data_IF_535437633079
#
_entry.id   IF_535437633079
#
_cell.length_a   1.000
_cell.length_b   1.000
_cell.length_c   1.000
_cell.angle_alpha   90.00
_cell.angle_beta   90.00
_cell.angle_gamma   90.00
#
_symmetry.space_group_name_H-M   'P 1'
#
loop_
_entity.id
_entity.type
_entity.pdbx_description
1 polymer ?
#
# COMPACT_ATOMS: atom_id res chain seq x y z
N UNK A 1 -50.77 -82.61 61.06
CA UNK A 1 -52.40 -82.85 61.17
C UNK A 1 -53.05 -83.03 60.23
N UNK A 2 -53.08 -83.67 59.37
CA UNK A 2 -53.80 -84.25 58.33
C UNK A 2 -55.60 -83.91 58.23
N UNK A 3 -56.22 -82.52 58.09
CA UNK A 3 -57.40 -81.80 58.19
C UNK A 3 -58.37 -82.53 57.16
N UNK A 4 -59.35 -83.48 57.32
CA UNK A 4 -60.17 -84.07 56.57
C UNK A 4 -61.13 -83.31 55.76
N UNK A 5 -61.50 -83.62 54.37
CA UNK A 5 -62.16 -83.12 53.17
C UNK A 5 -63.35 -82.04 54.01
N UNK A 6 -63.92 -81.21 54.17
CA UNK A 6 -64.75 -80.50 54.40
C UNK A 6 -66.12 -79.86 53.46
N UNK A 7 -67.00 -80.36 53.20
CA UNK A 7 -67.80 -79.68 52.28
C UNK A 7 -68.74 -78.52 53.00
N UNK A 8 -68.69 -77.13 52.01
CA UNK A 8 -69.75 -76.42 52.84
C UNK A 8 -71.09 -76.74 52.30
N UNK A 9 -71.33 -76.71 51.75
CA UNK A 9 -72.63 -77.88 50.68
C UNK A 9 -73.05 -79.37 51.18
N UNK A 10 -74.21 -79.99 51.59
CA UNK A 10 -74.66 -81.38 51.37
C UNK A 10 -74.14 -81.75 49.96
N UNK A 11 -73.77 -83.19 49.79
CA UNK A 11 -73.50 -83.46 48.77
C UNK A 11 -73.56 -85.16 49.27
N UNK A 12 -73.99 -86.24 48.05
CA UNK A 12 -74.14 -87.42 48.10
C UNK A 12 -72.77 -88.03 47.89
N UNK A 13 -72.03 -87.53 47.43
CA UNK A 13 -70.55 -88.57 47.63
C UNK A 13 -69.59 -87.00 47.51
N UNK A 14 -69.20 -87.68 49.12
CA UNK A 14 -67.75 -86.73 49.50
C UNK A 14 -66.75 -86.55 48.60
N UNK A 15 -65.98 -87.80 48.13
CA UNK A 15 -65.28 -87.85 47.02
C UNK A 15 -64.95 -87.00 45.93
N UNK A 16 -65.99 -87.21 45.20
CA UNK A 16 -66.26 -86.79 43.68
C UNK A 16 -66.46 -85.24 44.39
N UNK A 17 -67.55 -84.59 45.27
CA UNK A 17 -67.30 -82.92 45.75
C UNK A 17 -65.96 -82.61 46.22
N UNK A 18 -65.14 -82.98 46.48
CA UNK A 18 -63.55 -83.11 47.17
C UNK A 18 -62.79 -82.86 45.58
N UNK A 19 -63.04 -83.51 44.76
CA UNK A 19 -62.32 -82.95 43.28
C UNK A 19 -62.60 -82.36 42.78
N UNK A 20 -63.93 -81.95 42.70
CA UNK A 20 -64.29 -80.83 41.76
C UNK A 20 -64.11 -79.05 42.69
N UNK A 21 -64.24 -79.12 43.69
CA UNK A 21 -63.74 -77.80 44.60
C UNK A 21 -62.26 -77.81 44.44
N UNK A 22 -61.07 -79.36 44.42
CA UNK A 22 -60.36 -78.85 44.31
C UNK A 22 -59.79 -78.08 42.77
N UNK A 23 -60.56 -78.77 41.67
CA UNK A 23 -60.41 -78.35 40.33
C UNK A 23 -61.12 -76.97 40.27
N UNK A 24 -62.70 -76.74 40.73
CA UNK A 24 -62.70 -75.47 40.94
C UNK A 24 -61.85 -74.30 41.32
N UNK A 25 -60.99 -74.91 42.36
CA UNK A 25 -59.96 -73.65 42.78
C UNK A 25 -58.90 -73.42 42.22
N UNK A 26 -58.36 -74.60 41.57
CA UNK A 26 -57.31 -74.49 40.91
C UNK A 26 -57.63 -73.46 39.47
N UNK A 27 -58.54 -73.77 38.84
CA UNK A 27 -59.52 -72.84 37.47
C UNK A 27 -59.80 -71.22 38.18
N UNK A 28 -59.86 -71.38 38.85
CA UNK A 28 -60.38 -69.83 39.82
C UNK A 28 -58.84 -69.32 40.54
N UNK A 29 -57.65 -70.03 40.60
CA UNK A 29 -56.56 -69.11 40.72
C UNK A 29 -55.41 -68.92 39.47
N UNK A 30 -56.05 -70.02 38.57
CA UNK A 30 -55.78 -69.72 36.86
C UNK A 30 -55.88 -68.47 36.50
N UNK A 31 -57.25 -68.02 36.83
CA UNK A 31 -57.94 -67.06 36.37
C UNK A 31 -57.42 -65.70 37.00
N UNK A 32 -57.28 -65.72 38.57
CA UNK A 32 -57.11 -64.93 38.72
C UNK A 32 -55.46 -64.54 38.82
N UNK A 33 -54.84 -65.01 38.36
CA UNK A 33 -53.51 -64.94 38.07
C UNK A 33 -53.30 -64.37 36.49
N UNK A 34 -54.25 -64.98 35.87
CA UNK A 34 -54.03 -64.40 34.38
C UNK A 34 -55.08 -63.27 34.36
N UNK A 35 -55.86 -62.86 35.12
CA UNK A 35 -56.58 -61.45 34.98
C UNK A 35 -55.36 -60.23 34.81
N UNK A 36 -55.38 -59.55 33.54
CA UNK A 36 -55.13 -58.57 32.89
C UNK A 36 -55.43 -57.43 34.05
N UNK A 37 -54.43 -56.15 34.25
CA UNK A 37 -55.01 -54.94 34.45
C UNK A 37 -55.48 -54.13 33.36
N UNK A 38 -56.90 -53.63 34.30
CA UNK A 38 -58.04 -53.00 33.45
C UNK A 38 -57.49 -51.31 33.10
N UNK A 39 -56.87 -51.11 33.53
CA UNK A 39 -56.05 -49.83 33.38
C UNK A 39 -54.68 -49.92 33.05
N UNK A 40 -54.32 -48.93 31.93
CA UNK A 40 -53.05 -48.82 31.98
C UNK A 40 -52.22 -48.26 32.86
N UNK A 41 -51.17 -48.49 33.66
CA UNK A 41 -49.99 -48.05 34.87
C UNK A 41 -48.55 -47.54 34.08
N UNK A 42 -48.45 -47.67 32.99
CA UNK A 42 -47.00 -47.52 32.14
C UNK A 42 -47.29 -45.85 32.64
N UNK A 43 -45.73 -45.77 32.21
CA UNK A 43 -45.59 -43.75 32.43
C UNK A 43 -46.42 -43.46 31.43
N UNK A 44 -46.58 -42.14 31.00
CA UNK A 44 -46.87 -41.28 29.77
C UNK A 44 -45.99 -40.97 29.12
N UNK A 45 -45.72 -40.65 27.80
CA UNK A 45 -44.47 -40.69 26.74
C UNK A 45 -44.22 -39.63 27.34
N UNK A 46 -42.46 -39.37 27.50
CA UNK A 46 -42.21 -38.49 27.49
C UNK A 46 -41.39 -37.52 26.33
N UNK A 47 -41.66 -36.25 25.95
CA UNK A 47 -40.93 -35.71 24.54
C UNK A 47 -39.57 -35.03 25.13
N UNK A 48 -38.74 -35.09 24.22
CA UNK A 48 -37.24 -34.56 24.39
C UNK A 48 -37.42 -33.17 24.32
N UNK A 49 -38.03 -32.60 23.76
CA UNK A 49 -38.39 -31.10 23.51
C UNK A 49 -38.69 -30.09 24.67
N UNK A 50 -39.42 -31.17 25.65
CA UNK A 50 -39.58 -30.72 27.09
C UNK A 50 -38.59 -30.30 28.46
N UNK A 51 -37.79 -31.17 27.99
CA UNK A 51 -36.52 -31.15 28.68
C UNK A 51 -35.69 -30.91 28.47
N UNK A 52 -35.20 -30.42 26.71
CA UNK A 52 -34.33 -29.93 25.82
C UNK A 52 -34.62 -28.70 25.27
N UNK A 53 -34.03 -27.68 25.63
CA UNK A 53 -34.32 -26.16 24.72
C UNK A 53 -33.78 -26.57 23.23
N UNK A 54 -34.18 -26.83 22.55
CA UNK A 54 -33.33 -27.27 21.04
C UNK A 54 -32.90 -25.77 20.49
N UNK A 55 -33.94 -24.93 20.34
CA UNK A 55 -33.67 -23.21 19.73
C UNK A 55 -32.60 -22.61 20.28
N UNK A 56 -32.21 -23.04 21.75
CA UNK A 56 -31.13 -22.08 22.25
C UNK A 56 -30.30 -23.14 21.95
N UNK A 57 -29.61 -23.81 22.29
CA UNK A 57 -28.36 -24.96 21.45
C UNK A 57 -28.05 -24.64 19.95
N UNK A 58 -29.50 -24.36 19.51
CA UNK A 58 -28.71 -24.30 17.88
C UNK A 58 -28.66 -23.02 18.15
N UNK A 59 -28.85 -21.71 19.10
CA UNK A 59 -28.21 -20.29 18.75
C UNK A 59 -27.22 -20.52 18.98
N UNK A 60 -26.66 -21.15 20.35
CA UNK A 60 -25.24 -21.36 20.77
C UNK A 60 -24.02 -21.89 19.76
N UNK A 61 -24.87 -22.84 19.30
CA UNK A 61 -23.48 -23.57 18.10
C UNK A 61 -23.49 -22.41 16.90
N UNK A 62 -24.28 -21.84 16.53
CA UNK A 62 -24.38 -20.66 15.14
C UNK A 62 -23.73 -19.27 15.92
N UNK A 63 -23.80 -19.47 17.07
CA UNK A 63 -22.70 -17.90 17.69
C UNK A 63 -21.75 -18.66 17.89
N UNK A 64 -21.13 -19.91 18.28
CA UNK A 64 -19.53 -20.44 18.17
C UNK A 64 -19.19 -20.48 16.19
N UNK A 65 -19.60 -20.68 15.98
CA UNK A 65 -19.48 -20.83 14.20
C UNK A 65 -18.80 -19.26 13.85
N UNK A 66 -19.83 -18.82 14.36
CA UNK A 66 -19.01 -17.30 13.96
C UNK A 66 -17.75 -16.48 14.85
N UNK A 67 -17.57 -16.59 15.85
CA UNK A 67 -16.53 -16.87 16.72
C UNK A 67 -15.25 -17.56 16.14
N UNK A 68 -15.41 -18.87 15.84
CA UNK A 68 -14.67 -19.73 15.07
C UNK A 68 -14.50 -19.33 13.79
N UNK A 69 -15.21 -18.71 12.80
CA UNK A 69 -14.68 -18.00 11.48
C UNK A 69 -14.07 -17.16 11.50
N UNK A 70 -14.38 -15.77 13.01
CA UNK A 70 -14.18 -14.76 12.93
C UNK A 70 -12.73 -14.19 13.77
N UNK A 71 -12.27 -15.69 14.56
CA UNK A 71 -11.10 -16.05 14.97
C UNK A 71 -10.05 -16.17 14.17
N UNK A 72 -10.59 -17.71 13.14
CA UNK A 72 -9.72 -18.00 11.84
C UNK A 72 -9.55 -16.96 10.84
N UNK A 73 -10.16 -15.41 10.36
CA UNK A 73 -9.91 -14.51 9.49
C UNK A 73 -8.51 -13.36 10.56
N UNK A 74 -8.91 -13.31 11.91
CA UNK A 74 -8.02 -12.80 12.64
C UNK A 74 -6.89 -13.15 12.69
N UNK A 75 -6.57 -14.58 12.85
CA UNK A 75 -5.70 -15.04 12.65
C UNK A 75 -4.64 -15.30 11.29
N UNK A 76 -5.43 -15.17 10.66
CA UNK A 76 -4.84 -15.18 8.75
C UNK A 76 -4.21 -13.99 8.91
N UNK A 77 -5.24 -12.60 9.18
CA UNK A 77 -4.45 -11.46 9.27
C UNK A 77 -3.40 -11.42 10.05
N UNK A 78 -3.27 -11.32 11.15
CA UNK A 78 -2.06 -11.42 12.34
C UNK A 78 -0.81 -12.28 11.88
N UNK A 79 -1.20 -13.64 11.10
CA UNK A 79 -0.21 -14.43 10.59
C UNK A 79 0.58 -13.58 9.44
N UNK A 80 -0.58 -12.86 8.58
CA UNK A 80 -0.09 -12.11 8.05
C UNK A 80 0.96 -11.19 7.92
N UNK A 81 0.05 -10.50 8.79
CA UNK A 81 1.32 -8.91 9.32
C UNK A 81 2.80 -9.29 10.42
N UNK A 82 2.49 -10.24 10.91
CA UNK A 82 3.80 -11.13 11.21
C UNK A 82 4.92 -11.45 10.21
N UNK A 83 4.23 -11.93 9.02
CA UNK A 83 5.48 -12.76 8.07
C UNK A 83 5.94 -11.40 7.04
N UNK A 84 4.97 -10.39 6.95
CA UNK A 84 5.20 -9.16 6.11
C UNK A 84 6.30 -7.79 7.14
N UNK A 85 6.03 -8.40 8.52
CA UNK A 85 6.81 -7.12 9.26
C UNK A 85 6.34 -5.58 9.57
N UNK A 86 5.40 -5.50 8.84
CA UNK A 86 4.60 -4.46 9.17
C UNK A 86 5.29 -2.93 7.99
N UNK A 87 5.55 -3.73 6.65
CA UNK A 87 5.75 -3.06 5.26
C UNK A 87 4.27 -2.63 5.17
N UNK A 88 4.72 -1.46 5.42
CA UNK A 88 2.99 -0.52 4.75
C UNK A 88 3.59 -0.16 3.08
N UNK A 89 2.83 -0.56 2.64
CA UNK A 89 2.32 0.31 0.79
C UNK A 89 1.70 1.67 1.46
N UNK A 90 2.32 2.12 2.15
CA UNK A 90 2.00 3.64 1.95
C UNK A 90 2.65 4.89 0.87
N UNK A 91 3.05 4.38 -0.16
CA UNK A 91 3.23 5.20 -1.36
C UNK A 91 2.00 5.72 -1.74
N UNK A 92 1.29 6.73 -0.70
CA UNK A 92 0.67 7.61 -1.45
C UNK A 92 1.00 8.64 -1.93
N UNK A 93 2.04 8.95 -3.25
CA UNK A 93 2.25 10.02 -4.12
C UNK A 93 0.95 11.00 -4.25
N UNK A 94 1.39 12.06 -2.56
CA UNK A 94 0.36 12.79 -2.94
C UNK A 94 1.01 14.21 -3.75
N UNK A 95 0.32 14.83 -5.11
CA UNK A 95 0.78 15.79 -5.63
C UNK A 95 0.83 17.04 -4.69
N UNK A 96 1.23 17.79 -4.23
CA UNK A 96 1.26 18.79 -3.82
C UNK A 96 1.61 19.82 -4.51
N UNK A 97 -0.48 20.56 -4.19
CA UNK A 97 -0.83 21.39 -5.63
C UNK A 97 -0.37 22.45 -4.93
N UNK A 98 -0.02 23.36 -5.61
CA UNK A 98 0.38 24.82 -5.02
C UNK A 98 -1.20 25.85 -5.53
N UNK A 99 -1.91 26.78 -4.57
CA UNK A 99 -2.84 27.10 -4.93
C UNK A 99 -2.37 28.25 -5.99
N UNK A 100 -0.61 28.57 -5.86
CA UNK A 100 -0.56 30.30 -7.32
C UNK A 100 0.25 28.95 -8.30
N UNK A 101 0.43 27.44 -8.37
CA UNK A 101 1.09 26.80 -9.60
C UNK A 101 0.29 27.53 -11.14
N UNK A 102 -0.69 28.10 -11.04
CA UNK A 102 -1.11 28.24 -12.59
C UNK A 102 -0.62 29.40 -12.63
N UNK A 103 -0.70 30.59 -12.01
CA UNK A 103 0.22 32.00 -12.13
C UNK A 103 1.70 31.40 -12.30
N UNK A 104 2.39 31.21 -11.08
CA UNK A 104 3.95 30.51 -11.73
C UNK A 104 4.22 30.09 -13.07
N UNK A 105 2.68 29.23 -13.54
CA UNK A 105 3.35 28.62 -14.59
C UNK A 105 2.93 29.51 -16.64
N UNK A 106 2.14 30.62 -15.72
CA UNK A 106 2.16 31.80 -16.62
C UNK A 106 3.10 32.75 -16.73
N UNK A 107 3.72 33.00 -15.49
CA UNK A 107 4.52 33.81 -15.19
C UNK A 107 6.04 33.02 -16.31
N UNK A 108 6.21 31.98 -16.22
CA UNK A 108 7.23 31.35 -16.48
C UNK A 108 7.10 31.08 -18.44
N UNK A 109 6.11 30.88 -18.66
CA UNK A 109 5.44 31.07 -19.89
C UNK A 109 6.10 32.81 -20.59
N UNK A 110 5.52 33.97 -19.80
CA UNK A 110 5.59 35.25 -20.32
C UNK A 110 7.23 35.35 -20.25
N UNK A 111 7.73 35.14 -18.98
CA UNK A 111 9.90 35.11 -19.02
C UNK A 111 10.05 34.64 -20.57
N UNK A 112 9.96 33.18 -20.63
CA UNK A 112 10.18 32.03 -21.79
C UNK A 112 9.84 33.05 -23.31
N UNK A 113 8.83 33.77 -23.04
CA UNK A 113 7.78 34.17 -24.37
C UNK A 113 9.53 35.34 -24.73
N UNK A 114 9.45 36.31 -23.85
CA UNK A 114 10.46 37.54 -23.55
C UNK A 114 11.58 37.33 -24.39
N UNK A 115 12.55 36.40 -23.19
CA UNK A 115 13.86 35.61 -23.89
C UNK A 115 13.88 35.09 -24.72
N UNK A 116 12.89 34.39 -25.35
CA UNK A 116 12.82 34.20 -26.99
C UNK A 116 12.95 35.60 -28.11
N UNK A 117 12.50 36.31 -27.86
CA UNK A 117 12.22 37.43 -28.32
C UNK A 117 13.12 38.44 -28.24
N UNK A 118 13.88 38.68 -27.05
CA UNK A 118 14.88 38.87 -27.21
C UNK A 118 16.37 38.36 -27.66
N UNK A 119 16.33 36.93 -28.02
CA UNK A 119 17.37 36.25 -28.34
C UNK A 119 17.25 36.48 -29.67
N UNK A 120 16.33 36.54 -30.50
CA UNK A 120 15.79 37.15 -32.01
C UNK A 120 16.41 38.10 -32.06
N UNK A 121 16.17 39.14 -31.60
CA UNK A 121 16.38 40.84 -31.66
C UNK A 121 18.41 40.41 -31.65
N UNK A 122 18.63 39.95 -31.26
CA UNK A 122 20.14 39.92 -30.55
C UNK A 122 20.82 38.74 -31.83
N UNK A 123 20.19 37.97 -32.50
CA UNK A 123 20.44 37.43 -33.46
C UNK A 123 20.14 38.71 -34.82
N UNK A 124 19.38 38.90 -35.04
CA UNK A 124 19.02 39.39 -35.93
C UNK A 124 19.64 41.47 -35.97
N UNK A 125 20.04 41.59 -35.10
CA UNK A 125 20.95 42.35 -34.92
C UNK A 125 22.18 42.42 -35.68
N UNK A 126 22.75 43.32 -36.49
CA UNK A 126 24.12 43.18 -37.05
C UNK A 126 25.04 43.83 -36.55
N UNK A 127 25.96 43.74 -36.23
CA UNK A 127 27.46 44.31 -35.27
C UNK A 127 27.79 45.48 -36.91
N UNK A 128 27.74 46.83 -36.16
CA UNK A 128 27.80 47.85 -37.04
C UNK A 128 29.23 48.10 -36.73
N UNK A 129 30.34 46.87 -36.15
CA UNK A 129 31.50 46.90 -35.72
C UNK A 129 32.60 46.79 -37.30
N UNK A 130 32.96 48.04 -37.28
CA UNK A 130 33.30 48.10 -38.42
C UNK A 130 35.16 47.89 -37.73
N UNK A 131 35.69 46.34 -37.99
CA UNK A 131 37.03 46.54 -37.19
C UNK A 131 38.28 47.38 -38.08
N UNK A 132 37.99 47.43 -39.23
CA UNK A 132 39.31 48.44 -39.76
C UNK A 132 39.19 49.42 -39.31
N UNK A 133 38.15 50.45 -39.40
CA UNK A 133 37.72 51.57 -38.90
C UNK A 133 38.48 51.71 -37.54
N UNK A 134 38.12 50.46 -36.89
CA UNK A 134 38.62 50.95 -35.21
C UNK A 134 40.19 50.57 -35.17
N UNK A 135 40.65 49.96 -36.42
CA UNK A 135 42.24 49.70 -36.09
C UNK A 135 43.04 51.46 -37.40
N UNK A 136 42.05 51.61 -38.14
CA UNK A 136 42.68 53.20 -38.77
C UNK A 136 42.14 54.65 -37.72
N UNK A 137 41.23 54.08 -36.56
CA UNK A 137 40.92 55.14 -35.72
C UNK A 137 41.82 54.97 -34.74
N UNK A 138 42.14 53.89 -34.13
CA UNK A 138 43.68 53.49 -33.46
C UNK A 138 44.83 53.74 -33.75
N UNK A 139 45.01 53.27 -34.99
CA UNK A 139 46.59 54.36 -35.69
C UNK A 139 46.44 55.58 -35.65
N UNK A 140 45.13 56.19 -35.77
CA UNK A 140 45.29 58.07 -35.97
C UNK A 140 45.70 59.09 -34.66
N UNK A 141 44.92 57.99 -33.41
CA UNK A 141 44.68 58.13 -32.13
C UNK A 141 45.84 57.69 -31.56
N UNK A 142 46.67 56.66 -31.95
CA UNK A 142 47.91 56.75 -31.59
C UNK A 142 49.17 57.75 -32.10
N UNK A 143 48.95 58.16 -33.19
CA UNK A 143 49.66 59.60 -33.75
C UNK A 143 49.17 60.95 -32.42
N UNK A 144 47.77 61.14 -32.32
CA UNK A 144 48.23 62.41 -31.66
C UNK A 144 48.50 61.78 -29.95
N UNK A 145 48.51 60.69 -30.08
CA UNK A 145 49.15 60.33 -28.81
C UNK A 145 50.48 60.99 -28.72
N UNK A 146 51.38 60.02 -29.55
CA UNK A 146 52.21 60.15 -29.42
C UNK A 146 52.78 62.33 -29.55
N UNK A 147 51.66 62.66 -30.50
CA UNK A 147 52.14 64.22 -30.53
C UNK A 147 51.73 64.76 -29.34
N UNK A 148 50.64 64.47 -28.65
CA UNK A 148 50.15 65.14 -27.21
C UNK A 148 51.04 64.85 -25.62
N UNK A 149 51.92 63.73 -25.94
CA UNK A 149 52.25 62.93 -25.04
C UNK A 149 53.29 63.72 -24.34
N UNK A 150 53.65 64.08 -22.98
CA UNK A 150 54.99 64.72 -22.70
C UNK A 150 56.10 63.81 -22.77
N UNK A 151 56.34 62.71 -22.46
CA UNK A 151 57.16 61.45 -22.20
C UNK A 151 56.46 60.29 -23.38
N UNK A 152 57.53 59.56 -24.10
CA UNK A 152 57.25 59.09 -25.04
C UNK A 152 57.15 57.78 -24.42
N UNK A 153 56.09 56.77 -24.96
CA UNK A 153 55.06 55.86 -24.98
C UNK A 153 56.00 54.56 -23.91
N UNK A 154 57.04 54.33 -23.93
CA UNK A 154 58.06 53.29 -22.96
C UNK A 154 58.91 54.05 -21.99
N UNK A 155 58.44 55.21 -21.69
CA UNK A 155 59.10 56.18 -20.55
C UNK A 155 59.58 55.58 -19.25
N UNK A 156 58.74 54.30 -19.09
CA UNK A 156 58.68 53.56 -17.70
C UNK A 156 59.11 52.71 -17.70
N UNK A 157 60.17 52.17 -19.04
CA UNK A 157 60.70 50.51 -18.78
C UNK A 157 62.24 51.15 -18.74
N UNK A 158 62.70 52.50 -19.64
CA UNK A 158 63.89 53.04 -19.17
C UNK A 158 64.06 53.89 -17.91
N UNK A 159 63.67 53.78 -16.62
CA UNK A 159 64.34 53.52 -15.74
C UNK A 159 65.79 52.96 -15.25
N UNK A 160 66.80 53.67 -15.02
CA UNK A 160 68.08 53.08 -14.57
C UNK A 160 67.72 52.62 -13.37
N UNK A 161 68.47 51.31 -13.02
CA UNK A 161 68.31 50.39 -11.77
C UNK A 161 68.16 51.59 -10.20
N UNK A 162 67.49 50.88 -9.40
CA UNK A 162 67.28 51.38 -8.51
C UNK A 162 66.22 51.25 -7.33
N UNK A 163 66.01 50.11 -7.39
CA UNK A 163 64.47 49.06 -6.47
C UNK A 163 64.09 48.24 -7.08
N UNK A 164 64.88 47.33 -5.90
CA UNK A 164 64.37 45.48 -6.06
C UNK A 164 63.60 45.94 -5.29
N UNK A 165 62.42 44.92 -6.35
CA UNK A 165 61.32 45.01 -5.24
C UNK A 165 60.73 43.37 -5.17
N UNK A 166 61.61 42.89 -3.91
CA UNK A 166 61.06 41.00 -3.80
C UNK A 166 59.72 41.27 -3.50
N UNK A 167 58.90 40.40 -4.51
CA UNK A 167 58.14 39.32 -4.34
C UNK A 167 57.24 38.86 -5.41
N UNK A 168 57.28 37.80 -5.67
CA UNK A 168 56.70 36.86 -6.20
C UNK A 168 54.78 36.61 -5.16
N UNK A 169 53.82 37.78 -6.37
CA UNK A 169 52.78 37.08 -6.35
C UNK A 169 51.51 37.94 -7.28
N UNK A 170 51.00 37.49 -7.93
CA UNK A 170 49.83 38.11 -8.03
C UNK A 170 49.80 38.68 -9.19
N UNK A 171 50.00 38.31 -10.36
CA UNK A 171 49.22 38.43 -11.66
C UNK A 171 49.37 37.48 -12.89
N UNK A 172 49.45 36.38 -12.51
CA UNK A 172 49.21 35.18 -13.57
C UNK A 172 47.19 34.63 -13.26
N UNK A 173 46.61 35.73 -13.80
CA UNK A 173 45.33 35.53 -14.50
C UNK A 173 44.59 36.54 -15.25
N UNK A 174 44.97 36.85 -16.43
CA UNK A 174 44.44 37.05 -17.27
C UNK A 174 44.43 36.59 -18.93
N UNK A 175 45.82 35.55 -19.28
CA UNK A 175 45.75 35.22 -20.37
C UNK A 175 45.83 33.66 -20.53
N UNK A 176 45.19 32.96 -19.77
CA UNK A 176 44.59 31.32 -20.69
C UNK A 176 42.99 31.78 -21.55
N UNK A 177 43.91 31.49 -22.48
CA UNK A 177 42.48 31.45 -24.22
C UNK A 177 41.80 29.82 -23.10
N UNK A 178 40.58 30.45 -23.43
CA UNK A 178 39.94 28.73 -23.11
C UNK A 178 39.97 28.47 -24.72
N UNK A 179 39.80 26.73 -24.56
CA UNK A 179 39.54 26.17 -26.01
C UNK A 179 38.21 26.30 -26.30
N UNK A 180 38.10 26.17 -27.63
CA UNK A 180 36.80 26.07 -28.28
C UNK A 180 36.50 24.59 -28.16
N UNK A 181 35.87 23.75 -26.78
CA UNK A 181 35.36 22.35 -27.14
C UNK A 181 34.13 22.27 -26.67
N UNK A 182 33.34 23.06 -26.73
CA UNK A 182 31.81 23.41 -26.19
C UNK A 182 30.57 22.85 -27.09
N UNK A 183 30.85 22.91 -28.17
CA UNK A 183 30.13 22.74 -29.30
C UNK A 183 29.00 21.47 -29.62
N UNK A 184 29.99 20.49 -29.30
CA UNK A 184 30.10 18.82 -29.54
C UNK A 184 28.85 18.29 -28.32
N UNK A 185 29.38 18.77 -26.89
CA UNK A 185 28.77 18.37 -26.23
C UNK A 185 27.35 18.70 -25.71
N UNK A 186 26.53 19.77 -26.23
CA UNK A 186 25.20 20.15 -26.22
C UNK A 186 24.88 19.85 -27.72
N UNK A 187 25.22 19.36 -28.94
CA UNK A 187 24.35 18.79 -29.64
C UNK A 187 23.93 17.20 -29.57
N UNK A 188 25.44 16.53 -28.84
CA UNK A 188 25.01 14.89 -28.58
C UNK A 188 24.32 14.69 -27.22
N UNK A 189 24.01 15.66 -26.77
CA UNK A 189 23.11 15.77 -25.42
C UNK A 189 21.64 16.40 -26.21
N UNK A 190 21.09 16.93 -27.02
CA UNK A 190 20.12 16.79 -27.94
C UNK A 190 19.44 15.18 -28.00
N UNK A 191 20.36 15.08 -28.83
CA UNK A 191 20.27 14.14 -30.15
C UNK A 191 20.12 12.30 -29.17
N UNK A 192 20.98 12.66 -27.66
CA UNK A 192 20.46 11.68 -26.74
C UNK A 192 18.98 11.82 -26.76
N UNK A 193 18.59 12.78 -25.84
CA UNK A 193 17.17 13.17 -25.03
C UNK A 193 15.97 12.91 -26.41
N UNK A 194 16.16 12.63 -27.60
CA UNK A 194 15.34 12.71 -28.85
C UNK A 194 15.30 11.33 -29.14
N UNK A 195 16.30 10.04 -28.59
CA UNK A 195 16.40 8.91 -29.11
C UNK A 195 15.54 8.44 -27.97
N UNK A 196 15.75 8.59 -27.04
CA UNK A 196 14.78 8.19 -25.66
C UNK A 196 13.55 8.23 -25.63
N UNK A 197 12.91 9.65 -26.10
CA UNK A 197 12.05 10.02 -26.14
C UNK A 197 11.22 8.83 -27.56
N UNK A 198 11.67 8.84 -28.27
CA UNK A 198 11.06 7.85 -29.12
C UNK A 198 11.18 6.30 -29.02
N UNK A 199 12.30 5.64 -28.45
CA UNK A 199 12.53 4.45 -27.48
C UNK A 199 11.45 4.01 -26.48
N UNK A 200 10.93 5.48 -25.83
CA UNK A 200 9.79 4.87 -24.53
C UNK A 200 8.27 5.48 -25.10
N UNK A 201 8.41 5.70 -26.47
CA UNK A 201 6.82 5.81 -27.08
C UNK A 201 6.95 4.36 -28.19
N UNK A 202 7.72 3.68 -28.29
CA UNK A 202 7.77 2.34 -29.33
C UNK A 202 7.52 1.04 -28.11
N UNK A 203 7.74 1.16 -26.94
CA UNK A 203 7.65 -0.07 -25.78
C UNK A 203 6.30 0.35 -25.43
N UNK A 204 5.14 1.42 -25.25
CA UNK A 204 3.81 1.49 -25.03
C UNK A 204 2.71 1.11 -26.23
N UNK A 205 2.82 0.21 -26.65
CA UNK A 205 1.85 -0.19 -27.56
C UNK A 205 2.02 -1.55 -27.57
#
# INVERSE_FOLDING_TARGET
MHKSYRSTCPATNKFLKKRWDDKYYSDHRILVRDAQPCVDARPPQTFLHLHMKYKKYQLEEEHRAIIERDNRILLEKVSHIMKTKGSVDSHHQYELKSLNQGKRRQELLKVSKENANIMKRLIQQKLDINRENWKDNWAKNSVYFDNIAKYDIDWFISKPSGRQLNNEKSLSKRSQSLPREDKKIQLDSLNKNENEEKSNMENNK
#
